data_IF_143538895450
#
_entry.id   IF_143538895450
#
_cell.length_a   1.000
_cell.length_b   1.000
_cell.length_c   1.000
_cell.angle_alpha   90.00
_cell.angle_beta   90.00
_cell.angle_gamma   90.00
#
_symmetry.space_group_name_H-M   'P 1'
#
loop_
_entity.id
_entity.type
_entity.pdbx_description
1 polymer ?
#
# COMPACT_ATOMS: atom_id res chain seq x y z
N UNK A 1 4.60 -24.60 13.20
CA UNK A 1 3.94 -24.57 13.58
C UNK A 1 2.97 -23.11 12.71
N UNK A 2 3.52 -21.91 12.75
CA UNK A 2 2.87 -20.78 12.18
C UNK A 2 2.64 -20.38 10.82
N UNK A 3 3.79 -20.91 9.90
CA UNK A 3 3.19 -21.52 8.76
C UNK A 3 2.79 -21.91 7.41
N UNK A 4 2.57 -23.34 8.97
CA UNK A 4 1.18 -24.31 8.54
C UNK A 4 0.07 -23.87 8.16
N UNK A 5 -0.64 -22.74 9.33
CA UNK A 5 -1.58 -21.66 9.52
C UNK A 5 -1.98 -20.60 8.56
N UNK A 6 -0.75 -20.30 8.21
CA UNK A 6 -0.82 -19.09 7.02
C UNK A 6 -0.74 -19.61 6.03
N UNK A 7 -0.68 -20.97 5.27
CA UNK A 7 -0.62 -21.56 4.28
C UNK A 7 -1.92 -22.02 4.13
N UNK A 8 -2.47 -22.86 5.29
CA UNK A 8 -4.39 -23.24 5.20
C UNK A 8 -5.07 -21.93 4.89
N UNK A 9 -4.60 -20.90 5.88
CA UNK A 9 -5.55 -19.57 5.13
C UNK A 9 -5.58 -19.06 4.05
N UNK A 10 -4.55 -18.81 3.55
CA UNK A 10 -3.98 -18.57 1.89
C UNK A 10 -5.03 -19.24 1.18
N UNK A 11 -5.12 -20.56 1.34
CA UNK A 11 -5.23 -21.94 0.46
C UNK A 11 -6.86 -21.88 0.73
N UNK A 12 -7.67 -21.32 1.99
CA UNK A 12 -8.74 -21.38 1.96
C UNK A 12 -9.72 -19.94 1.35
N UNK A 13 -8.74 -18.92 1.07
CA UNK A 13 -8.98 -17.65 0.34
C UNK A 13 -8.92 -18.39 -0.79
N UNK A 14 -8.12 -18.84 -1.49
CA UNK A 14 -7.95 -19.30 -2.88
C UNK A 14 -9.03 -20.53 -3.52
N UNK A 15 -9.63 -20.83 -2.72
CA UNK A 15 -10.51 -21.98 -2.95
C UNK A 15 -12.07 -21.44 -2.75
N UNK A 16 -12.04 -20.19 -1.88
CA UNK A 16 -13.23 -19.45 -2.04
C UNK A 16 -13.95 -19.97 -0.98
N UNK A 17 -13.34 -20.91 -0.17
CA UNK A 17 -13.43 -21.38 1.37
C UNK A 17 -13.77 -19.95 2.55
N UNK A 18 -13.03 -18.94 2.37
CA UNK A 18 -12.73 -17.78 3.19
C UNK A 18 -13.07 -16.66 2.29
N UNK A 19 -14.08 -15.70 2.56
CA UNK A 19 -13.96 -14.20 2.16
C UNK A 19 -13.54 -13.36 2.17
N UNK A 20 -12.26 -13.47 3.32
CA UNK A 20 -11.22 -12.34 3.82
C UNK A 20 -9.95 -13.03 4.66
N UNK A 21 -8.75 -12.64 4.80
CA UNK A 21 -7.73 -13.19 5.18
C UNK A 21 -7.49 -11.77 6.45
N UNK A 22 -7.46 -12.14 7.95
CA UNK A 22 -7.14 -10.99 8.94
C UNK A 22 -6.00 -11.68 9.56
N UNK A 23 -5.06 -11.28 9.65
CA UNK A 23 -3.32 -11.74 10.12
C UNK A 23 -3.25 -11.09 11.00
N UNK A 24 -3.40 -11.50 12.59
CA UNK A 24 -1.86 -10.80 13.83
C UNK A 24 -0.90 -10.84 13.48
N UNK A 25 0.04 -10.30 14.47
CA UNK A 25 1.25 -10.12 14.25
C UNK A 25 2.03 -11.78 14.53
N UNK A 26 3.09 -11.46 13.50
CA UNK A 26 4.02 -12.92 13.72
C UNK A 26 5.29 -12.45 14.20
N UNK A 27 6.30 -13.00 14.53
CA UNK A 27 7.80 -12.91 14.84
C UNK A 27 8.92 -13.25 14.18
N UNK A 28 8.91 -12.73 13.12
CA UNK A 28 10.34 -13.09 11.88
C UNK A 28 11.18 -14.09 12.43
N UNK A 29 12.12 -13.36 13.12
CA UNK A 29 13.06 -14.01 13.67
C UNK A 29 12.70 -15.12 14.35
N UNK A 30 12.01 -15.60 15.00
CA UNK A 30 11.83 -17.49 15.50
C UNK A 30 11.38 -17.98 14.16
N UNK A 31 10.79 -17.21 12.81
CA UNK A 31 10.23 -18.63 12.15
C UNK A 31 11.96 -18.85 11.38
N UNK A 32 12.41 -17.72 11.05
CA UNK A 32 13.78 -17.67 10.32
C UNK A 32 14.49 -18.60 11.05
N UNK A 33 15.10 -18.61 12.59
CA UNK A 33 15.67 -19.20 13.42
C UNK A 33 15.06 -21.02 13.21
N UNK A 34 13.77 -21.23 13.03
CA UNK A 34 13.67 -22.44 12.71
C UNK A 34 13.41 -23.16 11.08
N UNK A 35 14.84 -22.27 10.45
CA UNK A 35 15.35 -22.93 9.27
C UNK A 35 14.33 -22.51 8.37
N UNK A 36 13.38 -21.83 8.51
CA UNK A 36 12.18 -21.30 7.23
C UNK A 36 12.38 -19.95 6.38
N UNK A 37 13.23 -19.80 5.22
CA UNK A 37 13.26 -18.26 4.80
C UNK A 37 11.65 -18.09 5.08
N UNK A 38 11.40 -16.69 5.76
CA UNK A 38 10.09 -15.68 5.94
C UNK A 38 10.62 -13.93 6.00
N UNK A 39 10.41 -14.15 5.31
CA UNK A 39 10.53 -12.13 4.76
C UNK A 39 9.08 -11.49 5.45
N UNK A 40 8.14 -12.09 5.65
CA UNK A 40 7.24 -11.20 5.66
C UNK A 40 5.72 -12.23 5.18
N UNK A 41 4.72 -11.64 5.90
CA UNK A 41 2.72 -12.01 5.37
C UNK A 41 2.78 -11.31 3.88
N UNK A 42 3.25 -10.42 3.39
CA UNK A 42 3.00 -9.71 2.29
C UNK A 42 3.52 -10.45 1.24
N UNK A 43 4.89 -11.01 1.60
CA UNK A 43 5.80 -11.63 0.74
C UNK A 43 4.96 -13.40 0.31
N UNK A 44 4.90 -14.18 1.70
CA UNK A 44 4.32 -15.26 1.97
C UNK A 44 2.99 -15.03 1.14
N UNK A 45 2.23 -14.49 1.32
CA UNK A 45 0.90 -14.75 0.45
C UNK A 45 1.14 -14.45 -1.37
N UNK A 46 1.85 -13.70 -1.67
CA UNK A 46 1.83 -13.25 -3.06
C UNK A 46 2.71 -14.31 -3.34
N UNK A 47 3.94 -15.10 -2.51
CA UNK A 47 4.62 -16.39 -3.33
C UNK A 47 3.82 -17.56 -3.72
N UNK A 48 2.65 -17.83 -2.61
CA UNK A 48 1.82 -18.80 -2.54
C UNK A 48 0.79 -18.79 -3.26
N UNK A 49 0.21 -17.11 -3.76
CA UNK A 49 -1.20 -17.38 -4.41
C UNK A 49 -0.63 -16.75 -6.45
N UNK A 50 0.86 -16.81 -6.30
CA UNK A 50 1.16 -17.08 -7.45
C UNK A 50 1.02 -15.06 -8.15
N UNK A 51 0.94 -14.54 -7.39
CA UNK A 51 1.37 -13.28 -7.51
C UNK A 51 2.87 -12.35 -7.66
N UNK A 52 3.03 -12.40 -8.82
CA UNK A 52 4.17 -11.60 -8.96
C UNK A 52 4.60 -10.47 -8.22
N UNK A 53 3.39 -9.25 -8.09
CA UNK A 53 3.86 -8.11 -7.09
C UNK A 53 2.18 -7.87 -6.53
N UNK A 54 2.78 -7.00 -5.26
CA UNK A 54 1.69 -7.01 -4.41
C UNK A 54 2.07 -5.30 -3.91
N UNK A 55 0.77 -4.73 -3.61
CA UNK A 55 1.07 -3.27 -2.98
C UNK A 55 0.39 -2.93 -1.54
N UNK A 56 1.16 -2.66 -0.73
CA UNK A 56 0.99 -2.12 0.47
C UNK A 56 0.23 -0.80 0.63
N UNK A 57 -0.79 -0.92 1.11
CA UNK A 57 -2.05 0.65 1.59
C UNK A 57 -2.03 0.28 3.18
N UNK A 58 -1.78 1.41 3.84
CA UNK A 58 -2.20 1.20 4.71
C UNK A 58 -3.66 2.60 4.59
N UNK A 59 -4.93 2.22 5.59
CA UNK A 59 -6.07 2.90 5.42
C UNK A 59 -5.86 3.19 6.91
N UNK A 60 -7.07 4.43 6.79
CA UNK A 60 -8.18 4.72 8.17
C UNK A 60 -9.46 4.63 7.42
N UNK A 61 -10.17 5.61 8.32
CA UNK A 61 -11.56 5.79 7.61
C UNK A 61 -11.84 6.98 6.74
N UNK A 62 -10.88 7.83 6.95
CA UNK A 62 -10.75 9.18 5.88
C UNK A 62 -9.76 9.05 5.37
N UNK A 63 -8.49 8.26 5.12
CA UNK A 63 -7.22 8.54 4.38
C UNK A 63 -7.02 6.72 3.98
N UNK A 64 -6.50 6.75 3.00
CA UNK A 64 -5.54 5.54 2.13
C UNK A 64 -4.45 6.19 1.33
N UNK A 65 -3.54 5.27 1.71
CA UNK A 65 -2.22 5.78 1.72
C UNK A 65 -1.44 4.52 1.12
N UNK A 66 -1.14 4.22 -0.59
CA UNK A 66 0.07 2.92 -1.25
C UNK A 66 1.09 3.60 -0.82
N UNK A 67 1.88 2.61 -1.00
CA UNK A 67 3.20 3.03 -1.33
C UNK A 67 3.84 2.49 -2.62
N UNK A 68 4.81 2.91 -2.93
CA UNK A 68 5.18 2.80 -4.41
C UNK A 68 6.57 1.75 -3.75
N UNK A 69 7.40 1.80 -3.01
CA UNK A 69 8.40 0.83 -2.20
C UNK A 69 7.97 1.17 -0.72
N UNK A 70 8.26 0.13 -0.11
CA UNK A 70 7.86 -0.85 1.52
C UNK A 70 9.24 -0.31 1.68
N UNK A 71 9.91 -1.74 2.71
CA UNK A 71 10.98 -1.42 3.75
C UNK A 71 12.21 -1.21 2.80
N UNK A 72 12.44 -0.47 2.10
CA UNK A 72 13.75 -0.28 1.56
C UNK A 72 14.89 0.74 2.45
N UNK A 73 15.99 0.44 2.43
CA UNK A 73 16.69 1.43 2.72
C UNK A 73 16.74 2.89 1.97
N UNK A 74 16.75 4.04 2.79
CA UNK A 74 16.13 5.42 2.46
C UNK A 74 17.13 5.63 0.51
N UNK A 75 18.61 5.44 0.66
CA UNK A 75 19.28 5.57 -0.32
C UNK A 75 18.83 4.42 -1.59
N UNK A 76 18.03 3.78 -1.53
CA UNK A 76 17.58 2.83 -2.20
C UNK A 76 16.71 2.97 -2.95
N UNK A 77 15.45 3.40 -2.11
CA UNK A 77 14.35 4.58 -3.20
C UNK A 77 14.22 5.22 -4.39
N UNK A 78 15.00 6.23 -4.72
CA UNK A 78 15.15 6.61 -6.24
C UNK A 78 15.58 5.48 -7.10
N UNK A 79 16.23 4.83 -6.90
CA UNK A 79 16.59 3.81 -8.05
C UNK A 79 15.69 2.76 -7.92
N UNK A 80 14.70 2.64 -7.44
CA UNK A 80 13.50 1.31 -6.95
C UNK A 80 12.39 2.25 -8.22
N UNK A 81 12.24 3.35 -8.10
CA UNK A 81 11.30 4.50 -8.78
C UNK A 81 11.42 3.99 -10.08
N UNK A 82 11.09 3.52 -10.73
CA UNK A 82 10.77 3.07 -12.55
C UNK A 82 9.69 3.31 -12.98
N UNK A 83 9.67 3.30 -14.35
CA UNK A 83 8.06 3.56 -15.57
C UNK A 83 7.69 2.20 -14.91
N UNK A 84 8.02 1.24 -15.20
CA UNK A 84 7.61 -0.24 -14.83
C UNK A 84 7.17 -0.39 -13.39
N UNK A 85 7.97 -0.13 -12.51
CA UNK A 85 7.58 -0.07 -11.05
C UNK A 85 5.82 0.45 -10.87
N UNK A 86 6.10 1.56 -11.29
CA UNK A 86 4.95 2.66 -10.92
C UNK A 86 3.67 2.01 -11.68
N UNK A 87 3.93 1.28 -13.19
CA UNK A 87 2.78 0.98 -13.81
C UNK A 87 1.99 -0.10 -13.15
N UNK A 88 2.94 -1.38 -12.64
CA UNK A 88 2.18 -2.51 -11.85
C UNK A 88 1.90 -1.95 -10.73
N UNK A 89 2.12 -1.33 -9.30
CA UNK A 89 1.97 -0.82 -8.71
C UNK A 89 0.77 0.69 -8.64
N UNK A 90 0.20 1.43 -9.63
CA UNK A 90 -0.63 2.19 -9.79
C UNK A 90 -2.03 1.29 -10.19
N UNK A 91 -1.61 0.67 -11.25
CA UNK A 91 -2.73 -0.59 -12.02
C UNK A 91 -2.84 -1.37 -11.10
N UNK A 92 -2.34 -2.05 -10.27
CA UNK A 92 -2.79 -2.82 -8.50
C UNK A 92 -3.86 -2.06 -7.70
N UNK A 93 -3.46 -0.47 -7.64
CA UNK A 93 -3.97 0.06 -6.77
C UNK A 93 -5.10 0.55 -7.34
N UNK A 94 -5.23 0.97 -8.62
CA UNK A 94 -6.87 1.46 -9.25
C UNK A 94 -7.55 0.25 -9.34
N UNK A 95 -6.95 -0.65 -9.74
CA UNK A 95 -7.83 -1.92 -10.03
C UNK A 95 -8.50 -2.41 -8.67
N UNK A 96 -7.62 -2.37 -7.36
CA UNK A 96 -8.22 -3.02 -5.77
C UNK A 96 -9.01 -1.75 -5.72
N UNK A 97 -9.23 -0.43 -6.03
CA UNK A 97 -9.41 0.29 -5.36
C UNK A 97 -11.06 0.07 -5.98
N UNK A 98 -11.38 -0.04 -7.26
CA UNK A 98 -12.24 -0.41 -8.13
C UNK A 98 -13.12 -1.79 -7.48
N UNK A 99 -12.66 -3.13 -7.19
CA UNK A 99 -12.52 -4.50 -6.84
C UNK A 99 -13.19 -4.21 -5.52
N UNK A 100 -12.37 -4.31 -4.66
CA UNK A 100 -12.29 -4.08 -3.29
C UNK A 100 -12.55 -2.98 -2.06
N UNK A 101 -13.29 -1.86 -2.73
CA UNK A 101 -13.42 -0.63 -2.18
C UNK A 101 -14.70 -0.45 -2.92
N UNK A 102 -14.84 -0.74 -4.54
CA UNK A 102 -16.59 -0.55 -4.63
C UNK A 102 -16.22 0.72 -5.33
N UNK A 103 -15.24 1.80 -5.54
CA UNK A 103 -15.07 3.07 -6.26
C UNK A 103 -14.97 2.91 -7.73
N UNK A 104 -15.92 3.07 -8.34
CA UNK A 104 -16.25 3.19 -9.79
C UNK A 104 -14.94 4.02 -10.63
N UNK A 105 -14.20 4.89 -9.84
CA UNK A 105 -13.78 5.88 -11.23
C UNK A 105 -13.02 6.44 -9.69
N UNK A 106 -11.70 5.50 -9.27
CA UNK A 106 -10.86 6.07 -8.57
C UNK A 106 -9.79 7.29 -8.85
N UNK A 107 -9.74 7.98 -7.68
CA UNK A 107 -9.30 9.58 -7.59
C UNK A 107 -7.81 9.49 -7.09
N UNK A 108 -6.74 9.07 -7.29
CA UNK A 108 -5.39 8.42 -7.01
C UNK A 108 -4.40 9.94 -6.85
N UNK A 109 -4.04 10.38 -6.15
CA UNK A 109 -3.52 11.62 -5.86
C UNK A 109 -1.81 10.70 -5.57
N UNK A 110 -0.82 11.43 -6.20
CA UNK A 110 0.29 11.09 -6.35
C UNK A 110 1.32 11.81 -5.68
N UNK A 111 2.52 11.39 -5.06
CA UNK A 111 3.53 12.61 -4.69
C UNK A 111 4.52 12.31 -5.39
N UNK A 112 5.40 13.58 -5.86
CA UNK A 112 6.82 13.61 -6.28
C UNK A 112 7.82 12.68 -5.17
N UNK A 113 8.49 12.13 -5.87
CA UNK A 113 9.80 11.68 -5.11
C UNK A 113 10.38 12.74 -4.43
N UNK A 114 10.75 13.45 -4.87
CA UNK A 114 11.83 14.81 -4.42
C UNK A 114 10.85 15.59 -4.04
N UNK A 115 11.04 16.73 -3.01
CA UNK A 115 10.74 17.89 -2.46
C UNK A 115 10.00 18.41 -3.48
N UNK A 116 9.20 19.34 -3.41
CA UNK A 116 8.52 20.27 -4.60
C UNK A 116 8.31 19.79 -5.61
N UNK A 117 8.41 18.37 -5.31
CA UNK A 117 8.45 16.96 -6.85
C UNK A 117 9.09 17.44 -8.11
N UNK A 118 10.37 17.47 -7.20
CA UNK A 118 11.71 18.35 -8.23
C UNK A 118 11.73 19.30 -8.87
N UNK A 119 10.87 20.51 -8.48
CA UNK A 119 10.60 22.00 -8.60
C UNK A 119 11.54 22.35 -9.90
N UNK A 120 10.52 21.53 -10.62
CA UNK A 120 11.28 21.10 -12.61
C UNK A 120 12.45 20.98 -13.15
N UNK A 121 13.01 20.22 -12.06
CA UNK A 121 13.96 19.58 -12.54
C UNK A 121 15.29 20.05 -11.58
N UNK A 122 15.02 21.48 -10.84
CA UNK A 122 15.97 21.70 -10.03
C UNK A 122 16.38 20.91 -8.56
N UNK A 123 15.76 20.40 -8.15
CA UNK A 123 15.85 19.22 -6.89
C UNK A 123 15.87 17.88 -7.38
N UNK A 124 16.44 17.57 -8.42
CA UNK A 124 16.06 16.03 -9.03
C UNK A 124 15.46 15.88 -10.11
N UNK A 125 15.40 14.85 -10.92
CA UNK A 125 14.83 14.36 -12.50
C UNK A 125 13.87 13.28 -12.47
N UNK A 126 14.15 12.50 -11.49
CA UNK A 126 12.97 11.57 -11.62
C UNK A 126 11.41 11.79 -11.73
N UNK A 127 11.20 12.63 -10.93
CA UNK A 127 9.56 13.23 -11.86
C UNK A 127 9.72 13.55 -13.45
N UNK A 128 10.62 14.57 -14.08
CA UNK A 128 10.44 14.45 -15.61
C UNK A 128 10.69 13.36 -16.09
N UNK A 129 11.63 12.45 -15.74
CA UNK A 129 12.07 11.40 -16.16
C UNK A 129 11.78 10.12 -16.22
N UNK A 130 10.87 10.09 -15.08
CA UNK A 130 9.86 8.71 -14.76
C UNK A 130 8.73 9.00 -14.35
N UNK A 131 8.50 9.79 -13.43
CA UNK A 131 7.37 9.99 -12.73
C UNK A 131 6.19 10.36 -13.90
N UNK A 132 6.42 11.71 -13.93
CA UNK A 132 5.49 12.30 -15.35
C UNK A 132 5.26 11.29 -16.45
N UNK A 133 6.20 11.14 -17.20
CA UNK A 133 6.19 9.51 -18.21
C UNK A 133 4.72 8.76 -17.94
N UNK A 134 5.14 7.96 -16.89
CA UNK A 134 4.55 7.08 -16.38
C UNK A 134 3.03 7.25 -15.92
N UNK A 135 2.72 8.55 -15.33
CA UNK A 135 1.30 9.13 -15.00
C UNK A 135 0.31 8.77 -16.35
N UNK A 136 1.61 10.12 -17.24
CA UNK A 136 0.69 10.17 -18.67
C UNK A 136 -0.26 8.86 -19.26
N UNK A 137 0.98 7.87 -19.31
CA UNK A 137 1.11 6.53 -19.76
C UNK A 137 -0.61 6.22 -19.11
N UNK A 138 -0.03 6.20 -17.88
CA UNK A 138 -1.57 5.69 -17.48
C UNK A 138 -2.66 6.61 -17.44
N UNK A 139 -2.67 7.84 -17.39
CA UNK A 139 -3.84 8.36 -17.84
C UNK A 139 -4.90 8.51 -19.20
N UNK A 140 -3.88 7.91 -20.11
CA UNK A 140 -4.31 7.26 -21.91
C UNK A 140 -4.99 6.10 -21.82
N UNK A 141 -4.68 5.50 -20.55
CA UNK A 141 -5.78 4.66 -20.34
C UNK A 141 -6.40 4.61 -19.62
N UNK A 142 -7.09 5.82 -19.03
CA UNK A 142 -8.27 6.05 -18.69
C UNK A 142 -8.16 6.46 -17.00
N UNK A 143 -6.84 6.10 -16.32
CA UNK A 143 -6.58 6.01 -15.05
C UNK A 143 -6.46 7.42 -14.18
N UNK A 144 -7.80 7.96 -13.22
CA UNK A 144 -7.72 9.39 -12.81
C UNK A 144 -6.70 9.54 -11.99
N UNK A 145 -5.43 10.30 -12.31
CA UNK A 145 -3.92 10.46 -11.68
C UNK A 145 -3.59 11.72 -11.31
N UNK A 146 -3.46 12.52 -10.41
CA UNK A 146 -3.26 14.02 -10.06
C UNK A 146 -1.85 13.57 -9.17
N UNK A 147 -1.22 14.51 -10.43
CA UNK A 147 0.34 14.62 -9.85
C UNK A 147 1.38 14.35 -11.10
N UNK A 148 2.76 14.34 -10.45
CA UNK A 148 3.50 14.35 -8.95
C UNK A 148 3.21 16.12 -8.67
N UNK A 149 2.53 15.42 -7.31
CA UNK A 149 2.74 16.61 -5.72
C UNK A 149 3.64 16.62 -5.56
N UNK A 150 4.22 17.61 -4.65
CA UNK A 150 5.24 18.18 -3.43
C UNK A 150 4.04 17.06 -2.05
N UNK A 151 4.89 16.56 -1.57
CA UNK A 151 4.37 15.71 -0.48
C UNK A 151 3.66 16.33 0.75
N UNK A 152 4.63 17.57 1.16
CA UNK A 152 4.17 18.28 2.25
C UNK A 152 3.21 18.80 1.97
N UNK A 153 2.45 19.08 0.28
CA UNK A 153 1.13 20.29 -0.16
C UNK A 153 -0.01 19.22 -0.07
N UNK A 154 0.42 18.03 -0.49
CA UNK A 154 -0.76 17.25 -1.45
C UNK A 154 -1.40 16.52 0.44
N UNK A 155 -0.55 16.27 1.40
CA UNK A 155 -1.15 15.96 2.44
C UNK A 155 -1.74 17.43 3.07
N UNK A 156 -3.18 17.93 2.81
CA UNK A 156 -3.83 19.27 3.22
C UNK A 156 -4.60 18.52 2.34
N UNK A 157 -5.98 18.78 3.46
CA UNK A 157 -7.88 18.59 3.68
C UNK A 157 -8.00 18.96 2.11
N UNK A 158 -7.82 20.18 1.77
CA UNK A 158 -8.27 20.74 0.07
C UNK A 158 -8.07 19.95 -0.63
N UNK A 159 -7.13 18.76 -0.85
CA UNK A 159 -6.72 17.76 -2.06
C UNK A 159 -6.90 16.46 -1.12
N UNK A 160 -7.29 15.80 0.04
CA UNK A 160 -7.19 14.51 0.46
C UNK A 160 -8.95 14.47 0.29
N UNK A 161 -9.67 15.71 0.43
CA UNK A 161 -11.33 15.54 0.48
C UNK A 161 -11.33 15.05 -1.08
N UNK A 162 -10.80 14.92 -1.56
CA UNK A 162 -10.66 14.75 -3.21
C UNK A 162 -10.22 13.35 -3.91
N UNK A 163 -9.64 12.46 -2.86
CA UNK A 163 -8.33 11.83 -3.23
C UNK A 163 -9.49 10.56 -2.67
N UNK A 164 -9.58 9.32 -3.37
CA UNK A 164 -10.18 8.17 -3.17
C UNK A 164 -8.47 7.23 -2.62
N UNK A 165 -7.66 7.85 -2.83
CA UNK A 165 -6.34 6.94 -2.74
C UNK A 165 -5.07 8.25 -2.71
N UNK A 166 -3.98 8.37 -1.54
CA UNK A 166 -2.78 8.79 -1.81
C UNK A 166 -1.49 7.76 -2.24
N UNK A 167 -1.22 7.95 -3.38
CA UNK A 167 0.06 7.33 -3.42
C UNK A 167 1.40 7.49 -3.20
N UNK A 168 2.34 7.42 -1.89
CA UNK A 168 3.15 7.78 -2.00
C UNK A 168 4.81 6.59 -2.20
N UNK A 169 5.96 7.88 -2.75
CA UNK A 169 6.65 7.13 -3.42
C UNK A 169 7.33 6.04 -2.26
N UNK A 170 7.57 6.33 -1.17
CA UNK A 170 8.31 5.59 -0.14
C UNK A 170 7.78 5.80 1.28
N UNK A 171 7.88 4.81 1.90
CA UNK A 171 7.44 4.37 3.35
C UNK A 171 6.85 5.72 4.48
N UNK A 172 8.41 6.45 4.66
CA UNK A 172 8.04 7.78 5.63
C UNK A 172 7.78 9.06 4.97
N UNK A 173 7.45 9.00 3.85
CA UNK A 173 6.70 10.04 2.96
C UNK A 173 5.60 9.69 3.46
N UNK A 174 4.50 8.90 3.30
CA UNK A 174 3.25 8.99 3.70
C UNK A 174 2.66 8.67 5.27
N UNK A 175 3.37 7.45 5.84
CA UNK A 175 2.54 6.68 6.88
C UNK A 175 2.94 8.06 7.98
N UNK A 176 3.71 8.98 8.44
CA UNK A 176 3.92 9.67 9.24
C UNK A 176 2.29 10.55 9.72
N UNK A 177 2.04 11.22 8.29
CA UNK A 177 0.66 11.48 8.38
C UNK A 177 -0.34 10.74 8.75
N UNK A 178 -0.84 9.72 7.80
CA UNK A 178 -1.87 8.68 8.05
C UNK A 178 -1.76 8.18 9.27
N UNK A 179 -0.56 7.84 10.58
CA UNK A 179 -0.16 7.64 11.86
C UNK A 179 -0.87 8.90 12.42
N UNK A 180 -0.15 9.70 12.18
CA UNK A 180 -0.82 11.14 12.88
C UNK A 180 -2.47 11.23 13.14
N UNK A 181 -3.16 11.14 11.78
CA UNK A 181 -4.57 11.28 11.85
C UNK A 181 -5.32 10.45 12.14
N UNK A 182 -4.83 8.99 12.39
CA UNK A 182 -5.48 7.92 12.59
C UNK A 182 -4.89 6.73 13.77
N UNK A 183 -4.11 7.25 14.45
CA UNK A 183 -3.36 6.69 15.40
C UNK A 183 -4.15 5.74 16.11
N UNK A 184 -3.78 4.59 16.24
CA UNK A 184 -4.40 2.98 16.37
C UNK A 184 -5.25 2.94 15.93
N UNK A 185 -5.96 3.48 14.76
CA UNK A 185 -7.04 2.77 13.76
C UNK A 185 -6.91 2.41 12.21
N UNK A 186 -5.74 2.73 12.44
CA UNK A 186 -4.93 2.14 10.50
C UNK A 186 -5.38 0.66 10.48
N UNK A 187 -5.34 0.35 9.36
CA UNK A 187 -5.30 -1.46 9.05
C UNK A 187 -4.45 -1.39 7.76
N UNK A 188 -3.51 -2.57 7.64
CA UNK A 188 -2.70 -2.48 6.96
C UNK A 188 -2.94 -3.70 5.75
N UNK A 189 -3.48 -3.13 4.50
CA UNK A 189 -4.28 -4.02 3.70
C UNK A 189 -2.73 -3.85 2.60
N UNK A 190 -3.07 -5.48 1.64
CA UNK A 190 -2.35 -5.96 0.86
C UNK A 190 -2.90 -6.17 -0.56
N UNK A 191 -2.38 -5.04 -1.12
CA UNK A 191 -3.42 -5.42 -2.29
C UNK A 191 -2.38 -6.11 -3.84
N UNK A 192 -3.52 -6.71 -4.68
CA UNK A 192 -2.73 -7.65 -5.18
C UNK A 192 -3.16 -9.10 -5.49
N UNK A 193 -3.37 -9.01 -4.75
CA UNK A 193 -3.53 -10.83 -3.82
C UNK A 193 -5.02 -10.66 -4.74
N UNK A 194 -5.44 -12.27 -5.05
CA UNK A 194 -6.82 -12.51 -5.33
C UNK A 194 -8.03 -12.90 -4.77
N UNK A 195 -7.68 -12.27 -3.08
CA UNK A 195 -8.38 -12.44 -2.10
C UNK A 195 -8.12 -10.84 -0.87
N UNK A 196 -8.45 -10.90 -0.18
CA UNK A 196 -8.63 -9.83 0.41
C UNK A 196 -7.82 -10.10 1.76
N UNK A 197 -6.72 -9.60 2.07
CA UNK A 197 -6.18 -9.79 3.30
C UNK A 197 -6.03 -8.59 3.83
N UNK A 198 -5.66 -7.97 5.03
CA UNK A 198 -5.89 -7.60 6.20
C UNK A 198 -4.79 -7.67 7.36
N UNK A 199 -4.26 -6.69 7.81
CA UNK A 199 -3.19 -6.49 9.21
C UNK A 199 -3.38 -5.59 10.09
N UNK A 200 -3.52 -5.72 11.21
CA UNK A 200 -2.83 -5.03 12.14
C UNK A 200 -1.67 -4.04 11.76
N UNK A 201 -1.66 -2.72 11.78
CA UNK A 201 -0.08 -1.89 11.52
C UNK A 201 1.17 -1.86 12.51
N UNK A 202 0.21 -2.70 14.04
CA UNK A 202 1.66 -2.51 14.96
C UNK A 202 2.34 -3.50 14.73
N UNK A 203 3.85 -4.09 15.48
CA UNK A 203 4.42 -4.87 15.66
C UNK A 203 4.01 -4.51 16.91
N UNK A 204 4.15 -5.90 17.58
CA UNK A 204 3.49 -6.33 19.36
C UNK A 204 4.18 -5.74 19.92
N UNK A 205 2.92 -4.83 20.69
CA UNK A 205 3.02 -3.80 21.40
C UNK A 205 3.08 -5.03 22.25
N UNK A 206 3.55 -5.37 23.94
CA UNK A 206 3.41 -6.32 24.77
C UNK A 206 2.15 -5.99 25.60
N UNK A 207 1.96 -4.54 25.47
CA UNK A 207 0.62 -4.13 26.32
C UNK A 207 -0.56 -3.51 25.71
N UNK A 208 -1.66 -3.95 25.08
CA UNK A 208 -2.37 -3.16 24.61
C UNK A 208 -3.41 -3.81 23.98
N UNK A 209 -4.42 -4.24 24.53
CA UNK A 209 -6.07 -4.51 23.88
C UNK A 209 -6.65 -3.29 22.48
N UNK A 210 -6.02 -3.97 21.86
CA UNK A 210 -6.48 -2.60 20.35
C UNK A 210 -7.33 -3.25 19.70
N UNK A 211 -8.85 -2.50 19.21
CA UNK A 211 -9.76 -3.00 18.91
C UNK A 211 -9.67 -3.19 17.32
N UNK A 212 -9.82 -4.26 16.56
CA UNK A 212 -9.59 -4.59 15.23
C UNK A 212 -10.67 -3.57 14.47
N UNK A 213 -10.00 -2.96 13.79
CA UNK A 213 -10.67 -2.52 13.36
C UNK A 213 -11.71 -3.16 11.87
N UNK A 214 -13.01 -3.40 11.80
CA UNK A 214 -13.67 -4.63 11.25
C UNK A 214 -13.63 -4.23 9.52
N UNK A 215 -12.79 -5.13 9.04
CA UNK A 215 -12.90 -4.66 7.76
C UNK A 215 -14.02 -4.15 6.96
N UNK A 216 -15.66 -4.48 7.06
CA UNK A 216 -16.59 -3.16 6.60
C UNK A 216 -16.45 -1.92 7.33
N UNK A 217 -15.94 -1.33 7.95
CA UNK A 217 -16.08 0.16 8.49
C UNK A 217 -14.60 0.97 7.19
N UNK A 218 -13.49 0.37 6.89
CA UNK A 218 -12.23 0.83 6.23
C UNK A 218 -12.82 0.25 4.76
N UNK A 219 -13.42 -0.73 4.25
CA UNK A 219 -13.98 -0.96 2.84
C UNK A 219 -15.44 -0.09 2.36
N UNK A 220 -15.84 0.34 3.33
CA UNK A 220 -17.20 1.14 2.97
C UNK A 220 -16.69 2.40 1.87
N UNK A 221 -17.92 2.24 0.90
CA UNK A 221 -17.74 3.43 -0.77
C UNK A 221 -18.32 4.77 0.39
N UNK A 222 -18.01 5.86 0.68
CA UNK A 222 -18.85 7.21 1.22
C UNK A 222 -19.35 7.52 0.26
#
# INVERSE_FOLDING_TARGET
MCCGELSKACDGCLNGEFSALVTGPVHKGIINDAGMSFSGHTEFFAQRSGCERVVMMLATEELRVALATTHLPLKDVSAAITQQSLHEVITILHHDLQTKFGIEKPAIYVCGLNPHAGEGGHMGTEEIDTIEPALESLRTKGINLIGPLPADTLFQAKYLDHADAVLAMYHDQGLPVLKYQGFGRAVNITLGLPFIRTSVDHGQPLSSRGRVMLMREVLSPH
#
